data_IF_562603632591
#
_entry.id   IF_562603632591
#
_cell.length_a   1.000
_cell.length_b   1.000
_cell.length_c   1.000
_cell.angle_alpha   90.00
_cell.angle_beta   90.00
_cell.angle_gamma   90.00
#
_symmetry.space_group_name_H-M   'P 1'
#
loop_
_entity.id
_entity.type
_entity.pdbx_description
1 polymer ?
#
# COMPACT_ATOMS: atom_id res chain seq x y z
N UNK A 1 1.63 7.76 5.12
CA UNK A 1 0.64 8.30 5.50
C UNK A 1 0.40 8.68 6.87
N UNK A 2 0.14 7.65 7.91
CA UNK A 2 -0.20 7.34 9.01
C UNK A 2 1.05 7.79 10.14
N UNK A 3 2.33 7.23 9.44
CA UNK A 3 3.47 7.03 9.89
C UNK A 3 4.86 7.61 9.27
N UNK A 4 3.90 8.91 8.52
CA UNK A 4 4.90 9.86 8.24
C UNK A 4 5.65 10.84 9.09
N UNK A 5 4.54 10.92 10.62
CA UNK A 5 5.57 11.77 11.50
C UNK A 5 5.76 11.17 12.03
N UNK A 6 6.70 9.80 12.12
CA UNK A 6 7.23 8.94 12.40
C UNK A 6 8.89 8.98 11.46
N UNK A 7 8.36 8.78 10.57
CA UNK A 7 9.46 8.97 9.67
C UNK A 7 10.11 10.24 9.43
N UNK A 8 9.53 11.50 9.63
CA UNK A 8 9.84 12.45 10.13
C UNK A 8 11.13 12.74 11.68
N UNK A 9 10.63 12.26 12.39
CA UNK A 9 10.76 11.65 13.78
C UNK A 9 12.04 11.20 13.57
N UNK A 10 12.57 10.34 12.30
CA UNK A 10 13.61 9.44 12.58
C UNK A 10 15.04 10.64 11.40
N UNK A 11 14.33 11.10 10.20
CA UNK A 11 14.84 11.62 9.18
C UNK A 11 15.30 12.90 10.01
N UNK A 12 14.70 13.93 10.81
CA UNK A 12 14.85 14.99 10.59
C UNK A 12 13.93 15.62 9.33
N UNK A 13 13.97 17.00 9.55
CA UNK A 13 13.41 18.00 8.91
C UNK A 13 14.15 17.95 7.63
N UNK A 14 15.38 18.05 7.32
CA UNK A 14 16.18 18.31 6.29
C UNK A 14 16.10 17.07 5.48
N UNK A 15 16.75 15.74 6.03
CA UNK A 15 16.19 14.66 5.14
C UNK A 15 15.16 14.09 5.05
N UNK A 16 13.83 14.42 5.73
CA UNK A 16 12.82 13.98 5.58
C UNK A 16 12.31 14.22 4.32
N UNK A 17 12.02 15.91 4.36
CA UNK A 17 11.63 16.69 3.17
C UNK A 17 12.31 16.25 1.98
N UNK A 18 13.81 16.41 1.80
CA UNK A 18 14.12 15.94 0.91
C UNK A 18 13.89 14.38 0.43
N UNK A 19 13.53 13.21 0.96
CA UNK A 19 13.22 12.08 0.87
C UNK A 19 11.89 12.43 0.04
N UNK A 20 10.82 12.94 1.20
CA UNK A 20 9.01 12.41 0.83
C UNK A 20 9.36 13.63 -0.84
N UNK A 21 9.45 14.04 -0.61
CA UNK A 21 9.89 15.03 -2.24
C UNK A 21 10.75 14.62 -3.24
N UNK A 22 11.93 14.02 -2.91
CA UNK A 22 12.32 12.96 -4.17
C UNK A 22 11.75 11.80 -4.73
N UNK A 23 10.88 10.85 -3.29
CA UNK A 23 9.96 9.44 -3.50
C UNK A 23 9.07 10.32 -4.24
N UNK A 24 8.14 11.20 -4.42
CA UNK A 24 6.89 11.71 -4.67
C UNK A 24 7.73 11.95 -6.62
N UNK A 25 8.67 12.41 -6.74
CA UNK A 25 9.35 12.84 -8.08
C UNK A 25 9.24 11.50 -8.55
N UNK A 26 10.35 10.32 -8.25
CA UNK A 26 10.35 9.25 -8.89
C UNK A 26 9.52 8.29 -9.01
N UNK A 27 8.55 8.17 -7.96
CA UNK A 27 7.57 7.41 -8.18
C UNK A 27 6.27 7.75 -9.55
N UNK A 28 6.41 9.05 -9.38
CA UNK A 28 5.42 9.33 -10.32
C UNK A 28 6.47 9.16 -11.98
N UNK A 29 7.96 9.35 -12.05
CA UNK A 29 8.26 9.19 -13.06
C UNK A 29 8.66 7.72 -13.45
N UNK A 30 8.91 6.79 -12.72
CA UNK A 30 9.17 5.26 -12.81
C UNK A 30 7.32 4.60 -13.41
N UNK A 31 6.31 5.45 -12.64
CA UNK A 31 5.45 4.97 -13.10
C UNK A 31 4.55 5.31 -14.26
N UNK A 32 5.44 6.11 -14.89
CA UNK A 32 5.00 7.12 -16.22
C UNK A 32 5.91 6.22 -17.18
N UNK A 33 7.29 5.34 -16.93
CA UNK A 33 7.89 4.86 -17.40
C UNK A 33 7.17 2.99 -17.84
N UNK A 34 6.72 2.80 -16.59
CA UNK A 34 5.49 1.39 -17.08
C UNK A 34 4.35 1.52 -17.90
N UNK A 35 3.94 2.92 -17.02
CA UNK A 35 2.71 2.76 -18.26
C UNK A 35 3.22 2.59 -19.71
N UNK A 36 3.78 3.79 -19.88
CA UNK A 36 4.65 3.91 -21.45
C UNK A 36 4.89 2.18 -22.01
N UNK A 37 5.54 1.56 -21.22
CA UNK A 37 6.09 0.04 -21.52
C UNK A 37 4.30 -0.71 -21.46
N UNK A 38 3.77 -0.84 -21.02
CA UNK A 38 2.22 -1.15 -21.07
C UNK A 38 1.85 -0.91 -22.41
N UNK A 39 1.07 0.36 -22.58
CA UNK A 39 0.72 0.97 -23.96
C UNK A 39 1.50 0.44 -24.88
N UNK A 40 2.80 0.32 -25.16
CA UNK A 40 3.44 0.09 -25.81
C UNK A 40 3.31 -1.37 -26.95
N UNK A 41 2.68 -2.42 -25.92
CA UNK A 41 2.57 -3.70 -26.45
C UNK A 41 1.49 -4.09 -25.64
N UNK A 42 0.16 -4.51 -26.74
CA UNK A 42 -0.97 -4.75 -26.11
C UNK A 42 -0.96 -6.31 -25.33
N UNK A 43 -0.04 -7.35 -25.84
CA UNK A 43 0.27 -8.14 -25.16
C UNK A 43 0.84 -8.27 -23.83
N UNK A 44 1.27 -7.19 -23.09
CA UNK A 44 1.62 -7.22 -22.07
C UNK A 44 0.74 -7.34 -20.53
N UNK A 45 0.35 -8.37 -19.85
CA UNK A 45 -1.02 -7.76 -19.39
C UNK A 45 -0.90 -7.56 -17.67
N UNK A 46 0.50 -7.97 -17.35
CA UNK A 46 1.02 -8.11 -15.76
C UNK A 46 2.48 -7.80 -15.70
N UNK A 47 2.89 -7.08 -14.55
CA UNK A 47 4.34 -6.80 -13.84
C UNK A 47 5.02 -7.72 -14.33
N UNK A 48 4.76 -9.21 -14.44
CA UNK A 48 5.79 -10.08 -14.92
C UNK A 48 5.93 -10.29 -15.88
N UNK A 49 4.98 -9.94 -16.79
CA UNK A 49 5.09 -9.95 -18.69
C UNK A 49 6.05 -8.88 -19.00
N UNK A 50 6.16 -7.49 -18.20
CA UNK A 50 7.30 -6.29 -18.32
C UNK A 50 8.61 -6.78 -18.23
N UNK A 51 8.23 -7.42 -16.57
CA UNK A 51 9.85 -8.05 -16.39
C UNK A 51 10.26 -9.31 -17.72
N UNK A 52 9.30 -10.42 -17.96
CA UNK A 52 9.65 -11.46 -19.24
C UNK A 52 10.34 -10.64 -20.28
N UNK A 53 9.84 -9.27 -20.67
CA UNK A 53 10.39 -8.35 -22.16
C UNK A 53 11.53 -7.83 -21.75
N UNK A 54 11.85 -7.29 -20.19
CA UNK A 54 12.72 -6.47 -20.15
C UNK A 54 14.05 -7.80 -20.42
N UNK A 55 14.29 -8.38 -19.47
CA UNK A 55 14.78 -9.22 -18.65
C UNK A 55 14.42 -10.83 -19.26
N UNK A 56 14.16 -11.05 -20.14
CA UNK A 56 13.81 -12.75 -20.68
C UNK A 56 13.21 -13.43 -19.82
N UNK A 57 12.75 -14.94 -20.00
CA UNK A 57 11.95 -15.77 -19.48
C UNK A 57 12.23 -16.14 -18.01
N UNK A 58 13.35 -16.13 -17.71
CA UNK A 58 14.19 -16.21 -16.41
C UNK A 58 13.34 -15.19 -15.56
N UNK A 59 13.59 -14.36 -16.04
CA UNK A 59 13.25 -12.80 -14.83
C UNK A 59 11.67 -13.34 -13.74
N UNK A 60 10.70 -13.96 -15.10
CA UNK A 60 9.51 -14.07 -14.76
C UNK A 60 9.01 -14.54 -13.27
N UNK A 61 9.33 -15.68 -12.61
CA UNK A 61 9.20 -16.24 -11.95
C UNK A 61 9.38 -15.18 -10.71
N UNK A 62 10.90 -15.03 -10.50
CA UNK A 62 11.42 -13.75 -9.51
C UNK A 62 10.11 -12.30 -9.43
N UNK A 63 10.48 -11.68 -10.48
CA UNK A 63 9.42 -10.70 -10.50
C UNK A 63 7.96 -11.23 -9.78
N UNK A 64 7.25 -11.79 -10.30
CA UNK A 64 6.17 -12.72 -9.69
C UNK A 64 6.14 -12.78 -8.40
N UNK A 65 7.47 -13.46 -7.97
CA UNK A 65 7.08 -13.67 -6.14
C UNK A 65 7.52 -12.45 -5.89
N UNK A 66 8.01 -11.03 -5.91
CA UNK A 66 8.45 -10.51 -5.33
C UNK A 66 7.22 -9.37 -5.43
N UNK A 67 6.13 -9.80 -6.23
CA UNK A 67 4.59 -8.52 -6.56
C UNK A 67 4.04 -9.04 -5.36
N UNK A 68 3.88 -10.92 -5.87
CA UNK A 68 2.89 -11.45 -4.69
C UNK A 68 3.34 -11.16 -3.22
N UNK A 69 4.78 -10.84 -2.84
CA UNK A 69 4.97 -10.71 -1.33
C UNK A 69 4.72 -9.38 -1.36
N UNK A 70 4.75 -8.57 -2.13
CA UNK A 70 4.72 -7.17 -1.95
C UNK A 70 2.85 -6.54 -1.61
N UNK A 71 2.16 -6.97 -2.59
CA UNK A 71 0.82 -6.94 -2.36
C UNK A 71 0.31 -7.77 -0.97
N UNK A 72 0.86 -9.33 -0.42
CA UNK A 72 0.55 -9.88 0.42
C UNK A 72 0.83 -8.93 1.65
N UNK A 73 2.17 -8.29 2.02
CA UNK A 73 2.82 -7.44 2.65
C UNK A 73 1.87 -5.97 3.11
N UNK A 74 1.83 -5.48 2.43
CA UNK A 74 0.02 -4.59 2.15
C UNK A 74 -1.09 -5.04 3.11
N UNK A 75 -1.42 -6.56 1.82
CA UNK A 75 -2.60 -7.03 3.04
C UNK A 75 -2.63 -7.09 4.68
N UNK A 76 -1.02 -7.85 4.86
CA UNK A 76 -0.66 -7.95 6.30
C UNK A 76 -1.29 -6.42 7.14
N UNK A 77 -0.18 -5.26 6.36
CA UNK A 77 -0.59 -4.04 6.89
C UNK A 77 -1.43 -3.17 7.58
N UNK A 78 -2.84 -3.97 6.40
CA UNK A 78 -3.94 -3.70 6.19
C UNK A 78 -4.75 -4.43 7.96
N UNK A 79 -4.41 -5.41 7.67
CA UNK A 79 -5.23 -5.87 8.75
C UNK A 79 -4.63 -5.48 10.32
N UNK A 80 -3.15 -5.03 10.03
CA UNK A 80 -2.55 -5.02 11.25
C UNK A 80 -3.33 -3.29 12.03
N UNK A 81 -3.76 -2.49 10.84
CA UNK A 81 -3.86 -1.16 10.73
C UNK A 81 -5.64 -1.37 12.10
N UNK A 82 -6.32 -2.00 10.95
CA UNK A 82 -8.04 -2.68 11.56
C UNK A 82 -7.40 -2.81 12.97
N UNK A 83 -7.45 -3.68 12.72
CA UNK A 83 -6.84 -4.85 14.42
C UNK A 83 -6.91 -3.68 15.46
N UNK A 84 -5.72 -2.73 15.61
CA UNK A 84 -4.57 -1.68 16.44
C UNK A 84 -5.93 -0.79 16.16
N UNK A 85 -6.49 -0.30 14.87
CA UNK A 85 -7.35 0.92 15.30
C UNK A 85 -8.78 0.60 15.97
N UNK A 86 -9.26 -0.60 15.87
CA UNK A 86 -10.31 -1.28 16.43
C UNK A 86 -9.96 -1.38 18.62
N UNK A 87 -8.94 -1.85 18.66
CA UNK A 87 -8.45 -1.89 19.97
C UNK A 87 -8.16 -0.52 20.31
N UNK A 88 -7.61 0.18 19.85
CA UNK A 88 -8.05 1.86 20.03
C UNK A 88 -8.65 2.20 20.23
N UNK A 89 -10.05 2.46 19.57
CA UNK A 89 -11.41 2.62 19.80
C UNK A 89 -12.70 1.60 20.92
N UNK A 90 -11.95 0.14 21.13
CA UNK A 90 -13.24 -0.11 21.81
C UNK A 90 -12.00 -1.04 22.22
N UNK A 91 -11.48 -0.70 23.36
CA UNK A 91 -10.15 -1.56 24.77
C UNK A 91 -10.70 -2.79 25.37
N UNK A 92 -11.70 -3.54 24.91
CA UNK A 92 -12.15 -4.75 25.13
C UNK A 92 -11.41 -5.59 25.07
N UNK A 93 -11.57 -6.10 23.60
CA UNK A 93 -10.68 -7.27 23.54
C UNK A 93 -8.65 -6.85 23.06
N UNK A 94 -8.25 -7.74 23.15
CA UNK A 94 -7.02 -7.34 22.66
C UNK A 94 -6.91 -7.73 20.99
N UNK A 95 -6.07 -6.43 20.62
CA UNK A 95 -6.06 -6.39 18.78
C UNK A 95 -5.41 -7.31 18.09
N UNK A 96 -5.22 -8.65 18.45
CA UNK A 96 -4.98 -9.72 17.71
C UNK A 96 -6.12 -10.98 18.14
N UNK A 97 -7.06 -10.39 18.77
CA UNK A 97 -8.98 -10.58 18.92
C UNK A 97 -9.48 -9.98 18.08
N UNK A 98 -9.18 -8.99 17.49
CA UNK A 98 -9.81 -8.33 16.46
C UNK A 98 -9.21 -8.56 15.12
N UNK A 99 -8.23 -8.80 14.95
CA UNK A 99 -7.34 -9.33 14.21
C UNK A 99 -8.01 -10.64 13.37
N UNK A 100 -7.87 -11.44 14.14
CA UNK A 100 -8.95 -13.04 13.94
C UNK A 100 -10.36 -12.68 13.51
N UNK A 101 -11.44 -11.99 14.58
CA UNK A 101 -12.25 -11.26 13.98
C UNK A 101 -12.69 -10.95 12.78
N UNK A 102 -11.74 -10.20 12.11
CA UNK A 102 -11.55 -9.24 10.72
C UNK A 102 -11.57 -10.58 9.61
N UNK A 103 -11.79 -11.99 10.05
CA UNK A 103 -11.55 -12.54 8.66
C UNK A 103 -13.06 -12.98 8.24
N UNK A 104 -14.07 -12.64 9.40
CA UNK A 104 -15.29 -12.52 9.04
C UNK A 104 -15.78 -11.88 7.95
N UNK A 105 -14.99 -10.45 8.21
CA UNK A 105 -15.47 -9.43 7.28
C UNK A 105 -14.72 -9.41 5.81
N UNK A 106 -13.33 -9.93 6.03
CA UNK A 106 -12.30 -9.79 4.83
C UNK A 106 -13.06 -10.37 4.20
N UNK A 107 -12.95 -12.21 4.20
CA UNK A 107 -12.56 -13.09 3.75
C UNK A 107 -14.03 -12.66 2.75
N UNK A 108 -15.08 -12.31 2.77
CA UNK A 108 -16.42 -12.29 1.99
C UNK A 108 -16.15 -10.89 0.69
N UNK A 109 -15.21 -10.02 1.75
CA UNK A 109 -14.35 -8.72 0.55
C UNK A 109 -13.90 -9.12 -0.64
N UNK A 110 -13.10 -10.25 -0.61
CA UNK A 110 -12.26 -10.20 -2.25
C UNK A 110 -12.80 -11.27 -2.51
N UNK A 111 -14.15 -11.32 -2.74
CA UNK A 111 -15.14 -12.16 -3.49
C UNK A 111 -16.13 -10.99 -4.30
N UNK A 112 -15.55 -9.80 -3.65
CA UNK A 112 -16.60 -8.58 -4.40
C UNK A 112 -16.47 -8.41 -5.85
N UNK A 113 -16.99 -7.89 -6.32
CA UNK A 113 -16.70 -7.45 -7.53
C UNK A 113 -16.26 -5.86 -8.14
N UNK A 114 -15.17 -5.96 -8.82
CA UNK A 114 -14.39 -4.54 -8.67
C UNK A 114 -14.97 -3.01 -9.17
N UNK A 115 -16.63 -2.91 -9.31
CA UNK A 115 -17.20 -2.52 -9.32
C UNK A 115 -17.66 -1.87 -7.88
N UNK A 116 -18.25 -2.94 -7.22
CA UNK A 116 -18.49 -2.15 -5.64
C UNK A 116 -17.10 -1.92 -4.97
N UNK A 117 -16.31 -2.52 -5.01
CA UNK A 117 -15.12 -2.17 -4.41
C UNK A 117 -14.52 -0.55 -5.19
N UNK A 118 -14.54 0.28 -6.47
CA UNK A 118 -14.80 1.36 -6.51
C UNK A 118 -15.06 2.38 -5.88
N UNK A 119 -16.59 1.92 -5.08
CA UNK A 119 -17.23 2.70 -4.48
C UNK A 119 -16.44 3.15 -2.66
N UNK A 120 -16.12 1.72 -2.32
CA UNK A 120 -15.33 1.70 -1.27
C UNK A 120 -14.07 2.57 -1.15
N UNK A 121 -13.70 2.61 -2.73
CA UNK A 121 -12.42 3.17 -2.35
C UNK A 121 -12.28 5.00 -2.29
N UNK A 122 -13.70 5.24 -3.00
CA UNK A 122 -14.13 6.83 -2.66
C UNK A 122 -13.63 6.98 -0.95
N UNK A 123 -14.65 6.15 -0.73
CA UNK A 123 -14.49 6.20 1.06
C UNK A 123 -13.31 6.31 1.90
N UNK A 124 -12.44 5.33 1.69
CA UNK A 124 -11.13 5.85 1.65
C UNK A 124 -10.51 7.30 1.24
N UNK A 125 -10.33 7.71 0.44
CA UNK A 125 -9.99 8.96 -0.13
C UNK A 125 -10.96 10.09 0.97
N UNK A 126 -12.15 10.27 0.99
CA UNK A 126 -12.78 10.66 1.79
C UNK A 126 -12.17 10.49 3.48
N UNK A 127 -11.83 9.53 4.07
CA UNK A 127 -11.02 9.31 4.95
C UNK A 127 -9.99 9.69 5.08
N UNK A 128 -9.07 9.59 4.69
CA UNK A 128 -7.80 10.20 4.36
C UNK A 128 -7.87 11.60 4.40
N UNK A 129 -8.58 12.21 3.49
CA UNK A 129 -8.90 13.69 3.84
C UNK A 129 -9.66 14.28 5.37
N UNK A 130 -10.26 13.40 5.33
CA UNK A 130 -11.10 14.44 6.74
C UNK A 130 -10.05 13.58 8.19
N UNK A 131 -9.16 12.69 8.10
CA UNK A 131 -8.03 12.40 9.28
C UNK A 131 -6.89 13.84 9.02
N UNK A 132 -6.37 14.51 7.97
CA UNK A 132 -5.94 15.17 7.47
C UNK A 132 -6.59 16.48 8.11
N UNK A 133 -7.74 16.86 8.17
CA UNK A 133 -8.60 17.71 8.76
C UNK A 133 -8.51 18.08 10.39
N UNK A 134 -8.70 16.65 10.70
CA UNK A 134 -8.63 16.49 12.08
C UNK A 134 -7.29 16.67 12.67
N UNK A 135 -6.36 16.07 12.40
CA UNK A 135 -4.74 16.61 12.60
C UNK A 135 -4.57 17.90 12.69
N UNK A 136 -5.18 18.43 11.48
CA UNK A 136 -5.18 20.21 11.88
C UNK A 136 -6.01 21.07 13.12
N UNK A 137 -6.89 20.71 13.04
CA UNK A 137 -8.18 21.16 14.09
C UNK A 137 -7.97 21.17 15.16
N UNK A 138 -7.29 19.76 15.60
CA UNK A 138 -6.85 19.40 16.61
C UNK A 138 -5.46 20.08 17.05
N UNK A 139 -4.35 19.89 16.32
CA UNK A 139 -3.56 20.82 15.89
C UNK A 139 -3.39 22.22 16.59
N UNK A 140 -4.56 22.85 16.01
CA UNK A 140 -5.00 24.32 16.21
C UNK A 140 -5.47 24.70 17.61
N UNK A 141 -6.24 23.47 18.26
CA UNK A 141 -7.45 23.82 18.92
C UNK A 141 -6.35 23.51 20.33
N UNK A 142 -5.32 23.33 20.39
CA UNK A 142 -4.56 23.22 21.73
C UNK A 142 -3.44 23.83 21.32
N UNK A 143 -2.97 24.95 22.67
CA UNK A 143 -1.74 25.92 23.02
C UNK A 143 -0.63 25.31 23.45
N UNK A 144 -0.28 24.33 24.24
CA UNK A 144 0.23 23.86 24.71
C UNK A 144 0.92 22.19 24.33
N UNK A 145 1.96 21.84 24.30
CA UNK A 145 2.94 20.70 24.44
C UNK A 145 2.12 19.37 25.24
N UNK A 146 1.95 18.25 24.56
CA UNK A 146 2.47 18.02 23.02
C UNK A 146 0.90 17.86 22.79
N UNK A 147 1.40 18.43 21.26
CA UNK A 147 -0.32 18.25 20.34
C UNK A 147 -0.62 19.10 19.91
N UNK A 148 0.23 20.30 20.09
CA UNK A 148 -0.12 21.89 19.74
C UNK A 148 0.89 22.35 18.59
N UNK A 149 0.31 22.75 17.34
CA UNK A 149 0.85 23.55 16.55
C UNK A 149 0.87 24.54 16.90
N UNK A 150 1.12 25.20 17.76
CA UNK A 150 1.10 26.60 17.99
C UNK A 150 2.42 26.92 18.93
N UNK A 151 2.38 25.48 20.02
CA UNK A 151 3.76 25.04 20.57
C UNK A 151 4.12 23.89 21.00
N UNK A 152 5.09 24.36 19.24
CA UNK A 152 5.21 22.96 18.83
C UNK A 152 5.70 21.89 19.88
N UNK A 153 6.06 20.48 19.72
CA UNK A 153 7.21 19.82 20.58
C UNK A 153 8.68 19.96 19.67
N UNK A 154 9.80 19.55 20.80
CA UNK A 154 10.60 19.10 20.75
C UNK A 154 11.08 18.20 19.06
N UNK A 155 11.94 19.07 17.94
CA UNK A 155 12.28 18.36 16.68
C UNK A 155 13.68 18.49 16.38
N UNK A 156 13.99 17.30 15.19
CA UNK A 156 15.72 17.76 15.26
C UNK A 156 15.37 18.10 13.46
N UNK A 157 16.15 19.01 13.17
CA UNK A 157 17.07 19.36 12.21
C UNK A 157 17.62 18.60 11.11
N UNK A 158 17.97 17.71 12.14
CA UNK A 158 19.14 16.35 11.83
C UNK A 158 18.69 14.88 11.42
N UNK A 159 19.27 14.01 11.27
CA UNK A 159 18.88 12.66 11.09
C UNK A 159 19.58 12.41 12.68
N UNK A 160 18.64 11.60 13.86
CA UNK A 160 18.93 11.03 14.97
C UNK A 160 19.90 9.80 14.97
N UNK A 161 20.23 9.34 13.68
CA UNK A 161 21.35 8.08 13.46
C UNK A 161 21.16 7.24 12.00
N UNK A 162 22.03 6.76 11.65
CA UNK A 162 22.02 6.42 10.68
C UNK A 162 21.28 4.96 10.66
N UNK A 163 20.62 4.39 11.40
CA UNK A 163 19.92 3.33 11.71
C UNK A 163 17.87 3.75 11.47
N UNK A 164 17.88 4.95 12.30
CA UNK A 164 16.67 5.49 11.94
C UNK A 164 16.43 5.98 10.82
N UNK A 165 17.38 6.52 9.72
CA UNK A 165 17.27 7.22 8.39
C UNK A 165 17.26 5.94 7.44
N UNK A 166 17.38 4.85 7.60
CA UNK A 166 17.54 3.70 7.11
C UNK A 166 15.68 3.21 7.60
N UNK A 167 15.25 3.34 8.63
CA UNK A 167 13.85 2.99 8.79
C UNK A 167 13.01 4.12 8.00
N UNK A 168 13.52 5.34 8.33
CA UNK A 168 12.90 6.36 7.73
C UNK A 168 12.58 5.77 6.01
N UNK A 169 13.67 5.35 5.20
CA UNK A 169 13.33 5.49 3.81
C UNK A 169 12.45 4.25 3.65
N UNK A 170 12.52 3.32 4.57
CA UNK A 170 11.14 2.22 4.35
C UNK A 170 10.13 2.78 4.52
N UNK A 171 9.92 3.44 5.37
CA UNK A 171 8.41 4.21 5.52
C UNK A 171 8.13 5.65 4.70
N UNK A 172 8.86 6.06 4.09
CA UNK A 172 8.70 7.33 3.19
C UNK A 172 8.10 5.93 1.67
N UNK A 173 8.81 5.30 1.47
CA UNK A 173 8.92 4.59 0.33
C UNK A 173 7.56 3.96 0.46
N UNK A 174 6.99 3.48 1.49
CA UNK A 174 5.89 2.52 1.85
C UNK A 174 4.33 3.43 1.27
N UNK A 175 4.31 4.85 1.34
CA UNK A 175 3.39 5.52 1.18
C UNK A 175 3.22 5.79 -0.34
N UNK A 176 4.19 5.48 -1.03
CA UNK A 176 4.27 5.88 -2.57
C UNK A 176 4.44 4.22 -3.46
N UNK A 177 3.86 3.56 -2.27
CA UNK A 177 3.90 2.21 -3.06
C UNK A 177 3.39 1.75 -4.22
N UNK A 178 2.73 2.46 -5.25
CA UNK A 178 1.37 2.30 -6.02
C UNK A 178 1.66 1.43 -7.08
N UNK A 179 3.10 1.12 -7.55
CA UNK A 179 2.95 0.52 -8.59
C UNK A 179 2.25 -0.43 -9.20
N UNK A 180 1.94 -1.60 -8.31
CA UNK A 180 1.48 -2.62 -8.52
C UNK A 180 0.18 -2.41 -9.35
N UNK A 181 -0.40 -1.67 -8.94
CA UNK A 181 -1.81 -1.67 -9.55
C UNK A 181 -2.05 -0.61 -11.06
N UNK A 182 -0.58 0.14 -11.72
CA UNK A 182 -0.92 0.56 -12.60
C UNK A 182 -1.08 0.01 -13.70
N UNK A 183 -0.61 -1.26 -14.21
CA UNK A 183 -0.94 -2.23 -15.32
C UNK A 183 -2.35 -2.26 -15.95
N UNK A 184 -3.36 -2.45 -13.83
CA UNK A 184 -4.90 -2.34 -14.48
C UNK A 184 -5.37 -1.18 -14.71
N UNK A 185 -4.66 -0.02 -14.26
CA UNK A 185 -4.96 1.31 -14.23
C UNK A 185 -4.72 1.85 -15.68
N UNK A 186 -3.59 2.00 -15.95
CA UNK A 186 -3.19 2.10 -17.19
C UNK A 186 -4.23 1.61 -18.32
N UNK A 187 -4.80 0.24 -18.57
CA UNK A 187 -5.94 -0.23 -19.62
C UNK A 187 -7.19 -0.23 -19.48
N UNK A 188 -7.21 0.34 -17.89
CA UNK A 188 -8.97 1.01 -17.82
C UNK A 188 -9.30 1.83 -17.89
N UNK A 189 -8.46 2.77 -18.28
CA UNK A 189 -8.57 4.54 -18.71
C UNK A 189 -9.07 4.66 -19.75
N UNK A 190 -10.11 4.78 -20.17
CA UNK A 190 -11.27 5.33 -21.07
C UNK A 190 -10.02 5.93 -22.18
N UNK A 191 -9.45 6.81 -21.56
CA UNK A 191 -8.16 7.71 -22.64
C UNK A 191 -7.27 7.48 -22.30
N UNK A 192 -6.06 6.67 -22.55
CA UNK A 192 -4.90 6.30 -21.83
C UNK A 192 -3.52 7.78 -22.05
N UNK A 193 -4.22 8.50 -23.24
CA UNK A 193 -3.51 9.47 -23.73
C UNK A 193 -3.12 10.08 -22.51
N UNK A 194 -4.22 10.31 -21.59
CA UNK A 194 -4.16 11.44 -19.91
C UNK A 194 -3.12 11.03 -19.03
N UNK A 195 -2.93 9.34 -19.09
CA UNK A 195 -2.51 8.86 -18.53
C UNK A 195 -1.30 9.66 -17.29
N UNK A 196 -0.49 10.47 -18.10
CA UNK A 196 0.95 11.56 -17.56
C UNK A 196 0.53 12.58 -16.63
N UNK A 197 -1.35 12.85 -17.12
CA UNK A 197 -1.76 13.99 -16.64
C UNK A 197 -2.38 14.01 -15.09
N UNK A 198 -2.74 12.47 -15.31
CA UNK A 198 -3.42 11.84 -13.74
C UNK A 198 -2.72 11.04 -12.93
N UNK A 199 -1.48 11.03 -13.75
CA UNK A 199 -0.67 10.23 -12.49
C UNK A 199 0.42 11.27 -12.07
N UNK A 200 0.80 12.59 -12.50
CA UNK A 200 1.08 13.55 -12.10
C UNK A 200 0.56 14.42 -11.21
N UNK A 201 -1.00 14.54 -11.17
CA UNK A 201 -2.49 15.05 -10.26
C UNK A 201 -1.96 13.98 -9.11
N UNK A 202 -2.25 12.95 -9.14
CA UNK A 202 -2.10 11.50 -8.49
C UNK A 202 -0.74 11.73 -7.64
N UNK A 203 0.07 11.52 -7.84
CA UNK A 203 1.38 11.70 -7.11
C UNK A 203 1.58 13.47 -6.23
N UNK A 204 1.15 14.17 -7.22
CA UNK A 204 1.50 15.76 -6.10
C UNK A 204 0.38 15.86 -5.07
N UNK A 205 -0.89 15.58 -5.23
CA UNK A 205 -1.71 15.40 -4.45
C UNK A 205 -1.42 14.33 -2.93
N UNK A 206 -1.20 13.55 -3.71
CA UNK A 206 -0.37 12.39 -2.32
C UNK A 206 0.56 12.86 -1.65
N UNK A 207 1.92 13.43 -2.51
CA UNK A 207 2.94 13.89 -1.50
C UNK A 207 2.52 15.21 -0.96
N UNK A 208 1.41 16.26 -1.29
CA UNK A 208 1.16 17.33 -0.48
C UNK A 208 0.31 16.92 0.71
N UNK A 209 -0.80 15.80 1.11
CA UNK A 209 -1.19 15.23 1.74
C UNK A 209 -0.42 14.41 2.72
N UNK A 210 0.69 13.64 2.32
CA UNK A 210 1.69 12.89 3.00
C UNK A 210 2.59 13.98 3.64
N UNK A 211 3.22 15.10 3.09
CA UNK A 211 4.18 16.31 3.69
C UNK A 211 3.14 17.07 4.90
N UNK A 212 2.62 17.47 4.59
CA UNK A 212 0.83 18.10 5.36
C UNK A 212 0.60 17.19 6.51
N UNK A 213 0.46 15.93 6.64
CA UNK A 213 0.35 15.52 7.82
C UNK A 213 1.94 15.17 8.64
N UNK A 214 2.54 14.41 7.94
CA UNK A 214 3.96 14.24 8.53
C UNK A 214 4.57 15.33 9.00
N UNK A 215 4.67 16.50 8.66
CA UNK A 215 4.92 18.03 9.07
C UNK A 215 4.12 17.90 10.24
N UNK A 216 2.70 18.58 9.93
CA UNK A 216 2.04 18.54 11.33
C UNK A 216 2.29 17.40 12.45
N UNK A 217 1.69 16.18 11.92
CA UNK A 217 2.48 15.35 13.24
C UNK A 217 3.50 15.18 14.13
N UNK A 218 4.43 15.25 13.47
CA UNK A 218 5.92 15.94 13.92
C UNK A 218 5.99 17.01 14.54
N UNK A 219 5.78 17.89 14.12
CA UNK A 219 5.46 19.06 14.94
C UNK A 219 4.45 18.80 16.27
N UNK A 220 3.13 18.48 16.37
CA UNK A 220 2.36 17.86 17.54
C UNK A 220 3.43 17.15 18.33
N UNK A 221 4.06 15.82 17.71
CA UNK A 221 4.30 15.36 18.59
C UNK A 221 6.22 15.14 18.89
N UNK A 222 6.49 15.93 18.24
CA UNK A 222 8.09 15.64 18.09
C UNK A 222 8.64 14.24 18.23
N UNK A 223 9.72 14.03 18.98
CA UNK A 223 10.45 12.80 18.89
C UNK A 223 9.87 12.10 19.80
N UNK A 224 8.76 11.88 20.28
CA UNK A 224 8.10 10.92 20.55
C UNK A 224 6.63 10.72 20.35
N UNK A 225 6.38 11.16 18.66
CA UNK A 225 5.54 10.53 17.97
C UNK A 225 5.32 8.72 17.88
N UNK A 226 3.93 8.06 18.03
CA UNK A 226 3.97 6.80 18.03
C UNK A 226 4.27 6.59 16.23
N UNK A 227 4.26 4.84 16.22
CA UNK A 227 3.62 4.47 14.89
C UNK A 227 3.13 5.04 13.95
N UNK A 228 1.87 5.62 14.60
CA UNK A 228 0.60 5.65 13.63
C UNK A 228 0.32 7.23 14.52
N UNK A 229 0.21 8.72 14.09
CA UNK A 229 -0.27 9.52 14.61
C UNK A 229 -1.54 9.54 15.20
N UNK A 230 -2.77 8.76 14.19
CA UNK A 230 -3.67 8.31 14.78
C UNK A 230 -3.82 7.74 16.32
N UNK A 231 -2.97 7.12 16.90
CA UNK A 231 -2.64 6.93 18.06
C UNK A 231 -2.65 7.99 19.00
N UNK A 232 -1.87 8.70 18.94
CA UNK A 232 -1.59 9.96 19.47
C UNK A 232 -2.22 10.99 19.56
N UNK A 233 -3.59 11.15 18.42
CA UNK A 233 -4.64 12.23 18.35
C UNK A 233 -5.75 11.68 19.40
N UNK A 234 -5.55 9.80 19.94
CA UNK A 234 -6.63 9.53 20.56
C UNK A 234 -6.10 10.20 22.25
N UNK A 235 -4.45 9.69 22.10
CA UNK A 235 -4.41 9.79 23.64
C UNK A 235 -3.85 10.85 24.42
N UNK A 236 -3.88 12.17 23.37
CA UNK A 236 -3.62 13.64 24.07
C UNK A 236 -4.96 14.35 24.49
N UNK A 237 -4.48 14.25 25.65
CA UNK A 237 -6.39 15.00 26.56
C UNK A 237 -5.90 16.51 25.93
N UNK A 238 -7.22 17.08 25.81
CA UNK A 238 -7.84 18.34 25.57
C UNK A 238 -8.58 18.56 23.98
N UNK A 239 -8.19 17.32 22.84
CA UNK A 239 -8.41 17.24 21.76
C UNK A 239 -10.21 17.09 21.88
N UNK A 240 -11.12 17.00 20.56
CA UNK A 240 -12.56 16.90 20.37
C UNK A 240 -12.40 14.97 20.20
N UNK A 241 -13.40 14.70 21.88
CA UNK A 241 -13.02 12.95 21.60
C UNK A 241 -14.11 12.82 20.46
N UNK A 242 -15.57 13.83 20.14
CA UNK A 242 -16.33 13.03 19.29
C UNK A 242 -15.29 13.13 17.86
N UNK A 243 -14.72 14.28 17.39
CA UNK A 243 -14.30 14.34 16.15
C UNK A 243 -13.02 12.82 15.89
N UNK A 244 -12.19 12.93 17.14
CA UNK A 244 -10.93 12.12 16.90
C UNK A 244 -11.56 10.28 16.76
N UNK A 245 -12.77 10.21 17.75
CA UNK A 245 -13.67 8.59 17.62
C UNK A 245 -13.98 8.35 15.96
N UNK A 246 -14.47 9.63 15.44
CA UNK A 246 -15.44 9.26 13.99
C UNK A 246 -14.24 9.18 13.29
N UNK A 247 -12.62 9.96 13.24
CA UNK A 247 -11.71 9.46 12.03
C UNK A 247 -11.33 7.62 12.33
N UNK A 248 -11.00 7.88 13.59
CA UNK A 248 -10.98 5.98 14.02
C UNK A 248 -11.78 4.91 13.24
N UNK A 249 -12.83 5.44 12.91
CA UNK A 249 -14.02 4.92 12.76
C UNK A 249 -13.43 5.00 10.89
N UNK A 250 -13.37 6.10 10.94
CA UNK A 250 -12.94 6.14 9.17
C UNK A 250 -11.84 5.13 8.86
N UNK A 251 -10.59 5.35 10.30
CA UNK A 251 -9.69 4.36 9.79
C UNK A 251 -9.84 2.83 9.98
N UNK A 252 -10.72 2.57 10.60
CA UNK A 252 -11.17 1.00 10.96
C UNK A 252 -11.57 0.76 9.43
N UNK A 253 -12.65 1.22 8.57
CA UNK A 253 -13.14 1.27 7.41
C UNK A 253 -12.25 1.70 6.18
N UNK A 254 -10.73 2.23 5.89
CA UNK A 254 -10.56 2.26 5.40
C UNK A 254 -9.25 0.85 4.48
N UNK A 255 -8.62 0.13 5.68
CA UNK A 255 -8.22 -0.84 5.39
C UNK A 255 -9.39 -1.59 4.66
N UNK A 256 -10.44 -2.06 5.06
CA UNK A 256 -11.49 -3.00 5.12
C UNK A 256 -12.02 -2.86 3.28
N UNK A 257 -11.34 -1.46 2.96
CA UNK A 257 -12.34 -1.05 1.79
C UNK A 257 -10.91 -1.79 0.70
N UNK A 258 -9.35 -0.90 1.22
CA UNK A 258 -8.63 -1.43 0.13
C UNK A 258 -7.89 -2.71 0.36
N UNK A 259 -8.21 -3.67 1.50
CA UNK A 259 -7.61 -4.82 1.54
C UNK A 259 -8.04 -5.88 0.28
N UNK A 260 -9.33 -5.82 -0.04
CA UNK A 260 -9.77 -6.51 -1.22
C UNK A 260 -9.17 -6.20 -2.55
N UNK A 261 -9.46 -4.53 -2.60
CA UNK A 261 -8.68 -4.30 -4.03
C UNK A 261 -6.77 -4.59 -4.13
N UNK A 262 -6.29 -4.68 -3.12
CA UNK A 262 -4.66 -4.92 -2.95
C UNK A 262 -4.97 -6.84 -3.49
N UNK A 263 -5.68 -7.69 -2.68
CA UNK A 263 -5.57 -8.85 -2.66
C UNK A 263 -5.99 -8.86 -4.21
N UNK A 264 -6.97 -8.82 -4.95
CA UNK A 264 -7.40 -9.05 -5.79
C UNK A 264 -6.14 -9.35 -7.12
N UNK A 265 -5.08 -8.24 -7.64
CA UNK A 265 -4.04 -8.33 -8.47
C UNK A 265 -3.27 -9.66 -7.67
N UNK A 266 -3.19 -9.56 -6.46
CA UNK A 266 -1.98 -10.79 -5.64
C UNK A 266 -3.01 -11.82 -6.21
N UNK A 267 -4.44 -12.29 -5.84
CA UNK A 267 -4.94 -13.54 -6.35
C UNK A 267 -4.68 -13.79 -7.88
N UNK A 268 -5.08 -13.01 -8.33
CA UNK A 268 -4.97 -13.00 -10.00
C UNK A 268 -3.62 -13.52 -10.43
N UNK A 269 -2.32 -13.16 -9.63
CA UNK A 269 -1.10 -13.36 -10.19
C UNK A 269 -0.84 -14.74 -9.62
N UNK A 270 -1.38 -15.20 -8.24
CA UNK A 270 -1.28 -16.69 -7.67
C UNK A 270 -2.35 -17.55 -8.25
N UNK A 271 -3.95 -17.41 -9.12
CA UNK A 271 -4.28 -18.08 -9.77
C UNK A 271 -3.81 -18.44 -11.40
N UNK A 272 -3.19 -17.48 -11.93
CA UNK A 272 -2.37 -17.84 -13.10
C UNK A 272 -0.84 -18.84 -12.54
N UNK A 273 -0.43 -18.47 -11.73
CA UNK A 273 1.09 -19.12 -11.39
C UNK A 273 0.77 -20.83 -10.94
N UNK A 274 -0.51 -20.93 -10.61
CA UNK A 274 -1.41 -22.17 -9.93
C UNK A 274 -1.99 -22.89 -11.27
N UNK A 275 -2.09 -21.75 -12.27
CA UNK A 275 -2.74 -22.89 -14.18
C UNK A 275 -4.19 -22.69 -13.35
N UNK A 276 -4.61 -21.97 -12.37
CA UNK A 276 -6.00 -22.12 -11.93
C UNK A 276 -7.25 -20.80 -12.93
N UNK A 277 -6.52 -19.80 -13.43
CA UNK A 277 -7.34 -18.71 -14.17
C UNK A 277 -8.26 -19.41 -14.78
N UNK A 278 -9.44 -19.27 -14.11
CA UNK A 278 -10.54 -18.63 -14.50
C UNK A 278 -11.04 -17.32 -15.44
N UNK A 279 -9.98 -17.10 -16.85
CA UNK A 279 -10.28 -15.90 -17.06
C UNK A 279 -11.43 -15.26 -17.53
N UNK A 280 -11.33 -14.32 -16.69
CA UNK A 280 -12.49 -13.16 -16.21
C UNK A 280 -12.69 -12.83 -18.12
N UNK A 281 -14.02 -13.50 -18.42
CA UNK A 281 -14.49 -13.57 -19.92
C UNK A 281 -14.83 -11.95 -19.59
N UNK A 282 -14.31 -10.85 -20.35
CA UNK A 282 -14.74 -9.99 -20.49
C UNK A 282 -16.56 -10.09 -21.27
N UNK A 283 -17.17 -8.76 -21.24
CA UNK A 283 -18.25 -8.99 -21.71
C UNK A 283 -18.67 -9.20 -22.93
N UNK A 284 -17.30 -9.18 -23.44
CA UNK A 284 -16.93 -9.04 -25.36
C UNK A 284 -16.96 -10.26 -25.63
N UNK A 285 -16.37 -11.22 -24.83
CA UNK A 285 -15.85 -12.61 -25.29
C UNK A 285 -17.82 -13.74 -25.55
N UNK A 286 -18.57 -13.13 -24.83
CA UNK A 286 -19.88 -13.59 -24.27
C UNK A 286 -21.04 -13.45 -25.81
N UNK A 287 -20.65 -12.38 -27.09
CA UNK A 287 -21.02 -11.97 -27.65
C UNK A 287 -20.67 -12.61 -29.27
N UNK A 288 -19.70 -13.02 -28.87
CA UNK A 288 -19.25 -13.71 -30.19
C UNK A 288 -19.36 -15.36 -30.56
N UNK A 289 -19.83 -15.95 -30.17
CA UNK A 289 -20.05 -17.11 -30.16
C UNK A 289 -21.45 -17.06 -31.15
N UNK A 290 -21.27 -16.99 -32.50
CA UNK A 290 -22.45 -18.01 -32.94
C UNK A 290 -22.90 -19.55 -33.20
N UNK A 291 -24.00 -19.39 -32.63
CA UNK A 291 -24.98 -20.75 -32.91
C UNK A 291 -24.29 -22.32 -33.34
N UNK A 292 -24.13 -23.18 -32.40
CA UNK A 292 -24.41 -24.91 -33.06
C UNK A 292 -23.30 -25.47 -32.53
N UNK A 293 -23.67 -26.78 -31.30
CA UNK A 293 -23.88 -28.10 -30.97
C UNK A 293 -21.99 -28.22 -30.74
N UNK A 294 -21.48 -28.54 -29.54
CA UNK A 294 -20.96 -29.81 -28.81
C UNK A 294 -21.02 -29.24 -27.42
N UNK A 295 -21.64 -30.60 -27.11
CA UNK A 295 -21.63 -30.71 -25.36
C UNK A 295 -20.03 -31.67 -25.34
N UNK A 296 -19.07 -30.76 -25.40
CA UNK A 296 -17.73 -31.48 -24.40
C UNK A 296 -17.88 -31.28 -22.69
N UNK A 297 -16.96 -32.62 -22.47
CA UNK A 297 -16.94 -32.41 -20.92
C UNK A 297 -16.02 -31.52 -20.15
N UNK A 298 -17.14 -30.41 -20.44
CA UNK A 298 -16.16 -29.12 -19.67
C UNK A 298 -16.65 -28.61 -18.65
N UNK A 299 -17.48 -29.11 -17.72
CA UNK A 299 -18.03 -28.39 -16.35
C UNK A 299 -17.33 -28.90 -15.60
N UNK A 300 -16.57 -30.50 -15.32
CA UNK A 300 -16.13 -30.87 -13.97
C UNK A 300 -14.49 -29.96 -13.86
N UNK A 301 -13.65 -30.26 -14.99
CA UNK A 301 -12.58 -29.19 -14.89
C UNK A 301 -12.92 -27.80 -14.59
N UNK A 302 -13.79 -26.87 -14.85
CA UNK A 302 -14.36 -25.67 -14.57
C UNK A 302 -14.69 -25.52 -13.09
N UNK A 303 -15.41 -26.54 -12.42
CA UNK A 303 -16.39 -26.44 -10.98
C UNK A 303 -14.52 -26.30 -10.24
N UNK A 304 -13.82 -27.67 -10.86
CA UNK A 304 -13.07 -27.78 -9.75
C UNK A 304 -11.41 -26.18 -9.62
N UNK A 305 -11.69 -26.22 -10.88
CA UNK A 305 -11.23 -24.71 -11.03
C UNK A 305 -11.17 -23.72 -10.12
N UNK A 306 -12.37 -23.45 -10.06
CA UNK A 306 -13.13 -22.15 -9.30
C UNK A 306 -13.48 -22.97 -7.46
N UNK A 307 -13.24 -23.80 -7.14
CA UNK A 307 -13.14 -24.67 -6.15
C UNK A 307 -11.82 -24.24 -5.36
N UNK A 308 -10.52 -24.67 -6.33
CA UNK A 308 -9.56 -24.39 -6.30
C UNK A 308 -8.81 -22.63 -6.38
N UNK A 309 -9.46 -21.69 -6.53
CA UNK A 309 -9.48 -20.59 -6.89
C UNK A 309 -10.23 -19.60 -5.08
N UNK A 310 -11.20 -20.27 -4.79
CA UNK A 310 -11.66 -20.15 -3.40
C UNK A 310 -10.94 -20.60 -2.28
N UNK A 311 -10.57 -21.37 -2.45
CA UNK A 311 -9.88 -22.08 -1.43
C UNK A 311 -8.59 -20.90 -1.30
N UNK A 312 -7.98 -20.92 -2.40
CA UNK A 312 -6.62 -20.15 -2.82
C UNK A 312 -6.76 -18.71 -2.19
N UNK A 313 -8.28 -17.92 -2.65
CA UNK A 313 -8.50 -16.52 -1.40
C UNK A 313 -8.48 -16.95 -0.33
N UNK A 314 -9.27 -17.39 0.40
CA UNK A 314 -9.49 -17.88 1.55
C UNK A 314 -8.09 -18.54 2.55
N UNK A 315 -7.17 -19.18 1.43
CA UNK A 315 -5.70 -18.95 2.42
C UNK A 315 -5.38 -18.07 2.05
N UNK A 316 -5.43 -17.49 1.04
CA UNK A 316 -4.34 -15.99 1.37
C UNK A 316 -4.24 -14.84 2.03
N UNK A 317 -6.05 -14.70 2.44
CA UNK A 317 -6.55 -14.13 3.29
C UNK A 317 -6.12 -14.52 4.77
N UNK A 318 -6.57 -15.64 5.24
CA UNK A 318 -6.18 -15.99 6.58
C UNK A 318 -4.94 -16.09 6.95
N UNK A 319 -3.90 -16.65 5.53
CA UNK A 319 -2.36 -16.47 5.90
C UNK A 319 -2.18 -14.70 6.08
N UNK A 320 -2.62 -13.77 5.60
CA UNK A 320 -2.03 -12.34 6.06
C UNK A 320 -2.70 -12.13 7.26
N UNK A 321 -3.99 -12.63 7.61
CA UNK A 321 -4.46 -12.28 9.63
C UNK A 321 -3.23 -13.18 10.04
N UNK A 322 -3.02 -14.11 10.15
CA UNK A 322 -2.48 -15.01 10.60
C UNK A 322 -0.51 -14.44 10.85
N UNK A 323 0.26 -14.09 9.97
CA UNK A 323 0.98 -13.09 9.68
C UNK A 323 1.25 -12.14 10.62
N UNK A 324 -0.27 -11.16 10.42
CA UNK A 324 -0.65 -9.71 11.09
C UNK A 324 -0.30 -10.29 12.67
N UNK A 325 -0.66 -10.74 13.24
CA UNK A 325 -0.67 -11.56 14.45
C UNK A 325 0.46 -11.70 14.96
N UNK A 326 1.04 -12.69 13.79
CA UNK A 326 2.74 -13.14 14.76
C UNK A 326 4.22 -12.27 14.76
N UNK A 327 3.30 -11.04 13.66
CA UNK A 327 4.56 -10.13 13.20
C UNK A 327 4.23 -8.99 14.20
N UNK A 328 3.67 -8.65 14.90
CA UNK A 328 3.95 -6.99 15.37
C UNK A 328 3.93 -5.80 14.77
N UNK A 329 4.88 -5.91 14.30
CA UNK A 329 5.99 -4.26 13.53
C UNK A 329 5.53 -4.27 12.84
N UNK A 330 4.92 -2.95 12.88
CA UNK A 330 4.89 -2.41 11.25
C UNK A 330 5.83 -2.15 10.61
N UNK A 331 6.95 -1.93 11.06
CA UNK A 331 8.30 -1.49 10.76
C UNK A 331 9.18 -2.58 9.96
N UNK A 332 9.30 -3.67 10.54
CA UNK A 332 9.61 -4.75 10.14
C UNK A 332 8.77 -5.60 8.59
N UNK A 333 7.70 -5.30 8.41
CA UNK A 333 7.08 -5.72 7.25
C UNK A 333 7.00 -4.97 6.72
N UNK A 334 7.33 -3.52 6.51
CA UNK A 334 8.08 -2.47 5.46
C UNK A 334 9.16 -3.23 5.09
N UNK A 335 10.04 -3.92 5.84
CA UNK A 335 11.07 -4.39 5.15
C UNK A 335 11.30 -5.45 4.55
N UNK A 336 10.20 -5.89 4.09
CA UNK A 336 9.69 -7.07 3.42
C UNK A 336 9.63 -6.73 1.67
N UNK A 337 8.70 -5.65 2.01
CA UNK A 337 8.52 -4.68 0.50
C UNK A 337 9.55 -4.78 -0.47
N UNK A 338 10.61 -4.07 0.54
CA UNK A 338 11.84 -3.66 -0.01
C UNK A 338 13.07 -4.82 -0.36
N UNK A 339 13.33 -5.48 0.52
CA UNK A 339 14.26 -6.45 0.20
C UNK A 339 13.58 -7.36 -1.62
N UNK A 340 12.56 -7.52 -1.66
CA UNK A 340 12.01 -7.86 -3.04
C UNK A 340 11.89 -6.85 -4.16
N UNK A 341 12.47 -5.43 -3.98
CA UNK A 341 12.80 -5.03 -5.34
C UNK A 341 14.40 -5.10 -5.89
N UNK A 342 15.04 -6.04 -5.50
CA UNK A 342 16.76 -6.19 -5.85
C UNK A 342 16.51 -7.54 -6.86
N UNK A 343 16.27 -7.20 -7.88
CA UNK A 343 17.38 -7.97 -9.12
C UNK A 343 16.92 -7.26 -10.39
N UNK A 344 17.76 -7.82 -11.57
CA UNK A 344 18.21 -7.37 -12.89
C UNK A 344 18.10 -6.00 -13.41
N UNK A 345 19.65 -5.98 -13.60
CA UNK A 345 19.85 -4.54 -14.59
C UNK A 345 19.56 -5.30 -15.83
N UNK A 346 18.99 -4.38 -17.22
CA UNK A 346 18.93 -4.63 -18.16
C UNK A 346 19.28 -2.77 -18.90
N UNK A 347 19.79 -2.57 -20.08
CA UNK A 347 20.35 -1.54 -21.09
C UNK A 347 19.32 -0.27 -20.93
N UNK A 348 19.66 0.83 -19.18
CA UNK A 348 19.09 1.89 -19.65
C UNK A 348 20.10 3.11 -19.36
N UNK A 349 19.45 4.57 -19.14
CA UNK A 349 20.04 5.66 -19.19
C UNK A 349 20.77 5.81 -18.09
N UNK A 350 21.89 7.07 -18.11
CA UNK A 350 22.80 6.84 -17.32
C UNK A 350 22.05 7.12 -15.87
N UNK A 351 20.96 8.04 -15.92
CA UNK A 351 19.93 8.64 -15.06
C UNK A 351 19.23 8.04 -13.97
N UNK A 352 18.52 6.87 -15.39
CA UNK A 352 17.72 5.41 -14.75
C UNK A 352 18.75 4.57 -14.17
N UNK A 353 19.99 4.34 -14.02
CA UNK A 353 21.19 3.60 -13.69
C UNK A 353 21.06 4.46 -12.34
N UNK A 354 21.74 5.43 -12.18
CA UNK A 354 21.75 5.73 -10.30
C UNK A 354 20.01 5.70 -9.68
N UNK A 355 19.32 5.74 -10.32
CA UNK A 355 17.92 5.89 -9.56
C UNK A 355 17.67 4.34 -9.20
N UNK A 356 18.33 3.53 -10.01
CA UNK A 356 18.21 1.98 -9.58
C UNK A 356 18.77 1.92 -8.74
N UNK A 357 19.92 1.97 -8.60
CA UNK A 357 21.42 1.58 -7.52
C UNK A 357 20.85 2.63 -6.30
N UNK A 358 20.21 3.51 -6.37
CA UNK A 358 20.44 4.30 -5.20
C UNK A 358 18.88 3.38 -4.35
N UNK A 359 17.69 3.62 -5.19
CA UNK A 359 16.68 2.49 -4.79
C UNK A 359 17.05 1.72 -4.30
N UNK A 360 17.79 0.74 -4.93
CA UNK A 360 17.96 -0.83 -3.89
C UNK A 360 18.97 -0.39 -2.77
N UNK A 361 19.93 0.57 -2.85
CA UNK A 361 20.55 0.63 -1.51
C UNK A 361 19.84 1.15 -0.62
N UNK A 362 18.98 2.73 -0.64
CA UNK A 362 18.20 2.94 0.46
C UNK A 362 17.23 1.65 1.00
N UNK A 363 16.70 0.62 -0.13
CA UNK A 363 15.76 -0.31 0.18
C UNK A 363 16.53 -1.07 1.10
N UNK A 364 17.81 -1.78 0.74
CA UNK A 364 18.31 -2.89 1.44
C UNK A 364 18.97 -2.48 2.24
N UNK A 365 19.42 -1.09 2.95
CA UNK A 365 19.68 -0.54 4.39
C UNK A 365 18.10 -0.18 5.14
N UNK A 366 17.18 0.03 4.54
CA UNK A 366 15.61 0.30 5.42
C UNK A 366 15.40 -1.03 5.90
N UNK A 367 15.91 -1.91 5.30
CA UNK A 367 15.07 -3.78 5.38
C UNK A 367 16.24 -4.20 6.81
N UNK A 368 17.74 -4.06 6.20
CA UNK A 368 18.90 -3.84 7.50
C UNK A 368 18.25 -3.48 8.68
N UNK A 369 18.32 -2.31 8.71
CA UNK A 369 17.81 -1.12 9.69
C UNK A 369 16.55 -1.85 10.97
N UNK A 370 15.48 -1.97 10.01
CA UNK A 370 14.33 -2.58 10.63
C UNK A 370 14.43 -3.70 11.88
N UNK A 371 15.25 -4.66 11.28
CA UNK A 371 15.28 -6.32 11.33
C UNK A 371 16.90 -6.08 13.00
N UNK A 372 17.48 -5.04 12.46
CA UNK A 372 18.14 -4.82 13.81
C UNK A 372 17.46 -3.85 14.69
N UNK A 373 16.82 -3.24 14.32
CA UNK A 373 16.17 -2.28 15.88
C UNK A 373 15.10 -3.56 16.33
N UNK A 374 14.30 -4.25 15.83
CA UNK A 374 13.63 -5.59 16.67
C UNK A 374 14.49 -6.40 17.60
#
# INVERSE_FOLDING_TARGET
MLSEPLAFSYAGWIAGTILIVSYGLVSCYTAKILARIILSDPRIRSYSDIGRKAFGPKATPIISMMFCLELFTVGVILVTLYGDSLHSLIPTYSSNTYKAWGLLLLIPTVFLPLSLLSYTSILGVVSTVFLTLVVFIDGFSKKDPPGSLWSPAETDMGVKGLNKLGISFGLFMAGFSGHAVLPSLARDMMDPSQFNTMINWAFLVATCIYTAIGYAGYLMFGNGVSDEVSIDLLKTAGYNPFLNNLCLWMLVLNPLSKFALSMLPLNATIEILLGIDTSFSSPEELVDKPDGLTITPTSSRFSWKRILGVIQRVFVTTLAVFVSISVPEFSSLMAFIVMAKVMIEGRTSLIDRTIIVTGILMAVWGTVSAFMSS
#
